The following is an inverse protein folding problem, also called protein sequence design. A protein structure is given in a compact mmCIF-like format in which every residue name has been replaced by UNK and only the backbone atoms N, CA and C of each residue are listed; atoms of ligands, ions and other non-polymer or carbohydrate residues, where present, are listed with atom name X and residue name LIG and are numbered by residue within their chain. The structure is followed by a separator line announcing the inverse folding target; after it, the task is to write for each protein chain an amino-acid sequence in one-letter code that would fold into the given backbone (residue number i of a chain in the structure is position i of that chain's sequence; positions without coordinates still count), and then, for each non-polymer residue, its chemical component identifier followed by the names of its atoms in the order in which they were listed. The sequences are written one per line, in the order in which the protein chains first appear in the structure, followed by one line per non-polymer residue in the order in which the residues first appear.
data_IF_708014748692
#
_entry.id   IF_708014748692
#
_cell.length_a   1.000
_cell.length_b   1.000
_cell.length_c   1.000
_cell.angle_alpha   90.00
_cell.angle_beta   90.00
_cell.angle_gamma   90.00
#
_symmetry.space_group_name_H-M   'P 1'
#
loop_
_entity.id
_entity.type
_entity.pdbx_description
1 polymer ?
#
# COMPACT_ATOMS: atom_id res chain seq x y z
N UNK A 1 -26.28 9.23 24.40
CA UNK A 1 -26.41 8.69 23.12
C UNK A 1 -25.38 9.01 22.80
N UNK A 2 -24.03 7.47 22.72
CA UNK A 2 -23.45 7.74 21.79
C UNK A 2 -22.53 7.96 20.73
N UNK A 3 -22.45 9.76 20.55
CA UNK A 3 -21.94 9.93 19.31
C UNK A 3 -20.59 9.35 18.80
N UNK A 4 -21.11 8.10 17.92
CA UNK A 4 -19.80 7.54 17.12
C UNK A 4 -19.31 8.44 16.45
N UNK A 5 -18.68 9.20 16.56
CA UNK A 5 -17.91 9.65 14.96
C UNK A 5 -17.27 8.68 14.10
N UNK A 6 -17.96 9.57 12.76
CA UNK A 6 -17.60 8.16 11.42
C UNK A 6 -16.44 8.30 11.25
N UNK A 7 -15.41 8.46 11.94
CA UNK A 7 -14.36 8.75 11.16
C UNK A 7 -13.93 7.06 10.14
N UNK A 8 -13.11 7.56 9.01
CA UNK A 8 -12.79 6.58 7.69
C UNK A 8 -11.55 6.89 7.95
N UNK A 9 -10.44 6.04 7.69
CA UNK A 9 -9.09 6.24 7.21
C UNK A 9 -8.72 5.82 6.20
N UNK A 10 -7.78 6.74 5.52
CA UNK A 10 -7.07 6.21 4.43
C UNK A 10 -5.87 5.34 4.80
N UNK A 11 -5.76 4.29 3.94
CA UNK A 11 -4.25 3.61 4.46
C UNK A 11 -3.47 3.62 3.26
N UNK A 12 -2.32 3.77 3.72
CA UNK A 12 -0.98 4.26 2.86
C UNK A 12 -0.28 2.67 3.35
N UNK A 13 0.59 2.23 2.41
CA UNK A 13 0.91 1.17 2.20
C UNK A 13 2.15 1.27 1.22
N UNK A 14 3.85 1.63 1.78
CA UNK A 14 4.91 1.60 1.51
C UNK A 14 5.33 0.14 1.11
N UNK A 15 5.76 0.07 -0.12
CA UNK A 15 6.20 -0.59 -0.78
C UNK A 15 7.41 -0.77 -1.42
N UNK A 16 8.70 -0.75 -1.03
CA UNK A 16 9.79 -0.76 -1.88
C UNK A 16 10.22 -1.83 -2.33
N UNK A 17 10.61 -2.50 -3.72
CA UNK A 17 10.99 -3.10 -4.17
C UNK A 17 12.80 -3.48 -3.75
N UNK A 18 13.55 -2.71 -3.33
CA UNK A 18 15.24 -2.75 -2.86
C UNK A 18 14.59 -2.96 -1.12
N UNK A 19 14.44 -4.56 -0.84
CA UNK A 19 14.46 -4.44 0.61
C UNK A 19 16.04 -5.21 0.74
N UNK A 20 16.91 -4.43 1.34
CA UNK A 20 18.32 -5.51 1.63
C UNK A 20 18.47 -6.93 2.26
N UNK A 21 17.56 -6.99 3.07
CA UNK A 21 17.52 -8.62 4.17
C UNK A 21 16.74 -9.38 3.04
N UNK A 22 16.07 -8.73 2.03
CA UNK A 22 14.94 -9.86 1.62
C UNK A 22 15.14 -9.57 -0.03
N UNK A 23 15.36 -9.87 -1.15
CA UNK A 23 15.13 -9.50 -2.42
C UNK A 23 13.78 -9.74 -2.92
N UNK A 24 13.25 -8.85 -3.34
CA UNK A 24 11.85 -9.27 -4.30
C UNK A 24 11.06 -9.49 -2.70
N UNK A 25 11.05 -9.19 -1.80
CA UNK A 25 9.84 -9.71 -0.57
C UNK A 25 8.29 -9.38 -1.10
N UNK A 26 8.12 -8.51 -1.28
CA UNK A 26 6.67 -7.59 -1.91
C UNK A 26 6.19 -8.54 -2.95
N UNK A 27 6.72 -8.61 -3.82
CA UNK A 27 6.13 -9.92 -5.19
C UNK A 27 6.80 -11.34 -5.00
N UNK A 28 6.85 -11.88 -3.37
CA UNK A 28 6.65 -13.22 -2.95
C UNK A 28 6.01 -13.65 -2.84
N UNK A 29 5.98 -15.14 -3.69
CA UNK A 29 4.63 -16.02 -3.75
C UNK A 29 4.62 -16.49 -2.33
N UNK A 30 3.72 -16.25 -1.28
CA UNK A 30 2.99 -17.36 -0.47
C UNK A 30 1.87 -17.95 -0.40
N UNK A 31 2.42 -19.03 -1.00
CA UNK A 31 1.09 -20.51 -1.51
C UNK A 31 0.24 -20.01 -2.63
N UNK A 32 0.79 -19.37 -3.42
CA UNK A 32 -0.10 -19.01 -5.00
C UNK A 32 -0.33 -17.30 -5.13
N UNK A 33 -0.58 -16.43 -3.87
CA UNK A 33 -0.79 -15.48 -3.47
C UNK A 33 0.84 -14.02 -3.54
N UNK A 34 1.06 -13.29 -3.89
CA UNK A 34 1.86 -12.32 -3.67
C UNK A 34 1.81 -11.76 -2.10
N UNK A 35 2.35 -11.63 -1.54
CA UNK A 35 3.17 -10.97 -0.12
C UNK A 35 2.29 -9.76 0.04
N UNK A 36 2.30 -8.53 -0.78
CA UNK A 36 2.17 -7.52 -1.28
C UNK A 36 0.01 -7.55 -1.50
N UNK A 37 -0.02 -8.30 -2.22
CA UNK A 37 -1.38 -8.72 -2.70
C UNK A 37 -2.29 -8.91 -0.96
N UNK A 38 -2.37 -9.45 -0.36
CA UNK A 38 -2.40 -10.16 0.68
C UNK A 38 -2.61 -9.06 1.57
N UNK A 39 -1.25 -7.78 1.60
CA UNK A 39 -1.69 -7.07 2.61
C UNK A 39 -2.45 -5.76 2.04
N UNK A 40 -3.00 -5.57 0.99
CA UNK A 40 -3.67 -4.42 0.49
C UNK A 40 -4.99 -5.28 0.50
N UNK A 41 -5.32 -6.29 0.30
CA UNK A 41 -6.84 -7.28 0.39
C UNK A 41 -7.24 -7.25 1.26
N UNK A 42 -6.17 -7.26 2.51
CA UNK A 42 -6.55 -7.35 4.13
C UNK A 42 -6.59 -5.88 4.32
N UNK A 43 -6.15 -5.04 4.38
CA UNK A 43 -6.42 -3.51 4.74
C UNK A 43 -8.15 -2.96 4.06
N UNK A 44 -8.15 -3.60 2.76
CA UNK A 44 -9.32 -2.98 2.50
C UNK A 44 -10.37 -3.85 3.18
N UNK A 45 -10.33 -4.69 3.80
CA UNK A 45 -11.26 -5.74 4.53
C UNK A 45 -12.00 -5.05 6.20
N UNK A 46 -11.23 -4.01 6.78
CA UNK A 46 -11.51 -3.35 7.82
C UNK A 46 -12.48 -2.26 7.92
N UNK A 47 -13.26 -2.51 8.31
CA UNK A 47 -14.75 -1.82 8.36
C UNK A 47 -14.40 -0.37 8.48
N UNK A 48 -13.45 0.34 9.24
CA UNK A 48 -13.37 1.54 9.45
C UNK A 48 -12.63 2.46 8.31
N UNK A 49 -11.84 1.58 7.50
CA UNK A 49 -11.11 2.14 6.28
C UNK A 49 -12.03 2.56 5.10
N UNK A 50 -11.70 3.75 4.61
CA UNK A 50 -12.55 4.18 3.63
C UNK A 50 -11.98 3.97 2.30
N UNK A 51 -10.54 4.01 2.23
CA UNK A 51 -9.63 3.13 0.82
C UNK A 51 -8.25 3.32 1.19
N UNK A 52 -7.62 2.40 0.49
CA UNK A 52 -6.06 1.57 0.46
C UNK A 52 -5.27 1.89 -0.51
N UNK A 53 -4.17 2.74 -0.48
CA UNK A 53 -2.93 3.08 -1.22
C UNK A 53 -2.03 3.04 -1.23
N UNK A 54 -1.31 2.16 -2.18
CA UNK A 54 -0.05 2.02 -2.19
C UNK A 54 1.17 2.77 -2.80
N UNK A 55 2.15 2.87 -2.08
CA UNK A 55 3.07 3.96 -2.21
C UNK A 55 4.19 3.12 -2.48
N UNK A 56 5.14 3.13 -3.69
CA UNK A 56 6.21 2.19 -4.50
C UNK A 56 7.04 3.38 -5.25
N UNK A 57 8.51 2.95 -5.48
CA UNK A 57 9.46 3.29 -6.20
C UNK A 57 9.13 2.68 -7.49
N UNK A 58 8.51 1.54 -7.46
CA UNK A 58 8.90 0.15 -8.55
C UNK A 58 7.48 -0.18 -9.53
N UNK A 59 7.50 0.34 -10.82
CA UNK A 59 6.93 0.18 -11.82
C UNK A 59 6.32 -0.76 -11.63
N UNK A 60 6.91 -1.91 -11.53
CA UNK A 60 6.89 -3.43 -11.55
C UNK A 60 5.86 -3.54 -10.64
N UNK A 61 6.32 -3.40 -9.26
CA UNK A 61 5.18 -3.21 -8.48
C UNK A 61 3.72 -2.84 -8.02
N UNK A 62 3.66 -0.91 -9.03
CA UNK A 62 2.53 -0.76 -9.10
C UNK A 62 2.04 -1.23 -10.25
N UNK A 63 2.85 -2.01 -11.04
CA UNK A 63 1.50 -2.79 -12.58
C UNK A 63 0.56 -3.74 -11.62
N UNK A 64 1.34 -4.76 -11.12
CA UNK A 64 0.88 -5.78 -10.21
C UNK A 64 -0.49 -5.57 -9.66
N UNK A 65 -0.20 -4.42 -8.50
CA UNK A 65 -1.14 -3.86 -7.49
C UNK A 65 -2.53 -3.20 -8.20
N UNK A 66 -2.11 -2.69 -9.61
CA UNK A 66 -3.20 -1.94 -10.61
C UNK A 66 -3.73 -2.88 -11.41
N UNK A 67 -3.07 -4.30 -11.81
CA UNK A 67 -3.82 -5.47 -11.77
C UNK A 67 -4.62 -6.33 -10.84
N UNK A 68 -3.96 -6.09 -9.97
CA UNK A 68 -5.39 -6.53 -8.22
C UNK A 68 -6.56 -5.57 -8.34
N UNK A 69 -6.45 -4.30 -8.95
CA UNK A 69 -7.45 -3.84 -8.90
C UNK A 69 -7.48 -2.12 -7.42
N UNK A 70 -6.21 -2.19 -7.23
CA UNK A 70 -5.53 -1.49 -6.03
C UNK A 70 -5.15 0.25 -6.23
N UNK A 71 -5.44 0.88 -5.45
CA UNK A 71 -4.67 2.71 -6.16
C UNK A 71 -3.14 2.83 -5.36
N UNK A 72 -2.55 2.77 -6.53
CA UNK A 72 -1.39 3.12 -6.59
C UNK A 72 -0.81 4.39 -6.58
N UNK A 73 0.08 4.66 -5.62
CA UNK A 73 0.80 6.33 -5.86
C UNK A 73 2.48 5.96 -6.23
N UNK A 74 2.98 6.11 -6.98
CA UNK A 74 4.10 6.70 -7.83
C UNK A 74 4.98 7.19 -6.41
N UNK A 75 6.12 6.85 -5.34
CA UNK A 75 7.11 7.99 -4.99
C UNK A 75 8.36 7.75 -5.19
N UNK A 76 9.04 9.29 -4.93
CA UNK A 76 10.62 9.02 -5.11
C UNK A 76 11.19 8.38 -5.06
N UNK A 77 12.14 7.46 -5.24
CA UNK A 77 13.00 6.78 -5.09
C UNK A 77 14.25 7.14 -4.01
N UNK A 78 14.57 8.70 -4.14
CA UNK A 78 15.00 9.17 -2.87
C UNK A 78 14.47 9.76 -1.70
N UNK A 79 13.22 9.04 -1.57
CA UNK A 79 12.55 9.48 -0.20
C UNK A 79 13.08 8.05 0.71
N UNK A 80 13.89 8.61 1.75
CA UNK A 80 15.11 7.52 2.35
C UNK A 80 14.41 7.06 3.79
N UNK A 81 13.23 7.61 4.55
CA UNK A 81 12.92 7.54 5.64
C UNK A 81 11.04 7.10 5.41
N UNK A 82 11.08 6.07 6.27
CA UNK A 82 9.50 5.57 6.19
C UNK A 82 8.39 6.46 7.28
N UNK A 83 9.11 7.82 7.07
CA UNK A 83 8.14 8.72 7.59
C UNK A 83 8.27 9.99 6.64
N UNK A 84 8.69 10.23 5.49
CA UNK A 84 8.31 11.15 5.02
C UNK A 84 6.58 11.57 4.75
N UNK A 85 6.15 12.07 4.36
CA UNK A 85 4.85 12.31 3.85
C UNK A 85 4.09 12.24 2.49
N UNK A 86 3.33 10.89 2.36
CA UNK A 86 3.34 11.04 1.11
C UNK A 86 2.24 11.97 0.76
N UNK A 87 2.24 12.74 0.20
CA UNK A 87 1.30 13.85 -0.03
C UNK A 87 0.27 13.08 -1.46
N UNK A 88 -1.07 13.13 -0.67
CA UNK A 88 -2.02 12.32 -1.36
C UNK A 88 -2.97 13.58 -1.16
N UNK A 89 -3.38 14.37 -2.74
CA UNK A 89 -4.32 15.05 -2.80
C UNK A 89 -5.74 14.50 -3.93
N UNK A 90 -6.33 14.03 -2.90
CA UNK A 90 -8.00 14.15 -3.90
C UNK A 90 -8.07 15.37 -3.12
N UNK A 91 -8.60 15.72 -4.36
CA UNK A 91 -9.95 16.91 -4.25
C UNK A 91 -11.27 15.97 -4.75
#
# INVERSE_FOLDING_TARGET
MTTGSNLRFLVAVPARLESSRLPRKVLADIGGVAMLRRVLDGARLSRRVADVVLCTDSEEVAHEARSWGHHVVMTSPTCSSGSEPVSYTHL
#
